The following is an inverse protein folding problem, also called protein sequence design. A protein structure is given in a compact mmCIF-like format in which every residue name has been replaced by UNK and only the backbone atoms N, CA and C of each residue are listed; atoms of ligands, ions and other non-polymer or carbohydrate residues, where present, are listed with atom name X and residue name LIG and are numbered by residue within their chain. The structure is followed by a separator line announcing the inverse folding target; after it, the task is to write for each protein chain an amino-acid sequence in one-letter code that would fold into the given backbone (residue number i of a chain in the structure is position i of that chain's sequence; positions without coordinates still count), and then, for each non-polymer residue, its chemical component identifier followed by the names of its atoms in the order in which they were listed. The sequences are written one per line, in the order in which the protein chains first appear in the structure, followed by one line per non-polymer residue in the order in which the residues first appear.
data_IF_454572238114
#
_entry.id   IF_454572238114
#
_cell.length_a   1.000
_cell.length_b   1.000
_cell.length_c   1.000
_cell.angle_alpha   90.00
_cell.angle_beta   90.00
_cell.angle_gamma   90.00
#
_symmetry.space_group_name_H-M   'P 1'
#
loop_
_entity.id
_entity.type
_entity.pdbx_description
1 polymer ?
#
# COMPACT_ATOMS: atom_id res chain seq x y z
N UNK A 1 -8.22 47.75 -21.41
CA UNK A 1 -8.51 46.05 -20.99
C UNK A 1 -9.22 46.87 -19.42
N UNK A 2 -10.00 46.15 -19.68
CA UNK A 2 -11.48 47.22 -18.42
C UNK A 2 -10.69 46.23 -16.72
N UNK A 3 -9.94 46.69 -16.09
CA UNK A 3 -9.84 46.18 -14.75
C UNK A 3 -10.83 45.36 -13.69
N UNK A 4 -11.51 45.68 -14.02
CA UNK A 4 -13.48 45.62 -13.70
C UNK A 4 -13.74 43.93 -14.43
N UNK A 5 -13.39 43.71 -14.81
CA UNK A 5 -13.80 42.24 -15.99
C UNK A 5 -12.99 41.71 -15.66
N UNK A 6 -11.67 42.13 -15.48
CA UNK A 6 -10.20 40.89 -14.82
C UNK A 6 -10.81 40.61 -13.43
N UNK A 7 -10.70 41.34 -12.86
CA UNK A 7 -11.36 41.37 -11.52
C UNK A 7 -12.66 40.53 -11.17
N UNK A 8 -14.18 40.62 -11.85
CA UNK A 8 -14.73 40.00 -12.17
C UNK A 8 -14.89 38.55 -12.53
N UNK A 9 -13.82 38.15 -14.08
CA UNK A 9 -13.72 36.83 -14.21
C UNK A 9 -12.53 36.35 -13.43
N UNK A 10 -12.05 36.53 -12.70
CA UNK A 10 -11.03 35.94 -11.38
C UNK A 10 -11.90 35.84 -10.15
N UNK A 11 -12.86 36.34 -9.39
CA UNK A 11 -13.81 36.31 -8.53
C UNK A 11 -14.75 35.14 -9.27
N UNK A 12 -15.00 35.13 -10.32
CA UNK A 12 -16.20 34.07 -10.99
C UNK A 12 -15.39 32.93 -10.98
N UNK A 13 -14.13 32.35 -11.12
CA UNK A 13 -13.26 31.54 -11.04
C UNK A 13 -13.20 30.93 -10.08
N UNK A 14 -12.93 31.81 -9.12
CA UNK A 14 -12.52 31.46 -7.50
C UNK A 14 -13.66 30.72 -7.00
N UNK A 15 -15.13 31.32 -6.99
CA UNK A 15 -15.97 31.07 -6.58
C UNK A 15 -16.72 29.84 -7.09
N UNK A 16 -16.15 29.41 -8.57
CA UNK A 16 -16.64 27.94 -9.04
C UNK A 16 -15.57 26.99 -8.49
N UNK A 17 -14.22 27.61 -8.26
CA UNK A 17 -13.77 26.69 -7.99
C UNK A 17 -13.64 26.12 -6.58
N UNK A 18 -14.02 26.99 -5.60
CA UNK A 18 -14.05 26.73 -4.32
C UNK A 18 -15.46 25.78 -4.21
N UNK A 19 -16.50 25.94 -5.20
CA UNK A 19 -18.03 24.99 -4.75
C UNK A 19 -17.34 23.80 -5.26
N UNK A 20 -16.94 23.56 -6.55
CA UNK A 20 -16.85 22.05 -6.99
C UNK A 20 -15.38 21.50 -5.57
N UNK A 21 -14.35 21.84 -5.01
CA UNK A 21 -13.58 21.76 -4.18
C UNK A 21 -14.49 21.27 -2.46
N UNK A 22 -15.44 22.09 -2.09
CA UNK A 22 -16.60 21.58 -1.48
C UNK A 22 -17.41 20.52 -1.48
N UNK A 23 -17.60 20.02 -2.55
CA UNK A 23 -18.66 19.46 -3.46
C UNK A 23 -17.52 18.01 -3.31
N UNK A 24 -16.76 17.82 -3.70
CA UNK A 24 -15.35 16.79 -3.50
C UNK A 24 -15.27 16.39 -2.36
N UNK A 25 -14.75 17.50 -1.16
CA UNK A 25 -14.46 17.76 0.17
C UNK A 25 -16.17 16.67 0.84
N UNK A 26 -17.16 17.34 0.21
CA UNK A 26 -18.10 16.47 0.79
C UNK A 26 -18.82 15.22 0.38
N UNK A 27 -18.61 14.89 -0.91
CA UNK A 27 -18.46 13.13 -1.26
C UNK A 27 -17.93 12.87 -0.94
N UNK A 28 -16.53 12.89 -0.60
CA UNK A 28 -15.59 12.36 0.06
C UNK A 28 -15.95 12.35 1.34
N UNK A 29 -16.27 13.17 2.52
CA UNK A 29 -16.54 12.88 3.57
C UNK A 29 -17.83 11.46 3.80
N UNK A 30 -18.81 11.25 3.11
CA UNK A 30 -20.01 10.52 2.83
C UNK A 30 -19.76 9.20 2.57
N UNK A 31 -18.74 9.13 1.16
CA UNK A 31 -18.41 7.87 0.57
C UNK A 31 -17.13 6.93 1.39
N UNK A 32 -16.51 8.16 1.25
CA UNK A 32 -15.34 7.37 1.99
C UNK A 32 -15.32 7.09 3.99
N UNK A 33 -15.61 5.68 4.19
CA UNK A 33 -15.61 5.59 6.04
C UNK A 33 -14.51 6.04 6.64
N UNK A 34 -14.72 6.62 7.18
CA UNK A 34 -13.24 7.25 8.11
C UNK A 34 -13.47 6.71 9.59
N UNK A 35 -13.35 5.92 9.99
CA UNK A 35 -13.26 5.38 11.21
C UNK A 35 -11.96 4.06 11.21
N UNK A 36 -12.00 3.46 12.83
CA UNK A 36 -11.01 2.88 13.50
C UNK A 36 -11.53 1.63 12.69
N UNK A 37 -10.71 0.66 12.33
CA UNK A 37 -10.87 -1.06 11.93
C UNK A 37 -9.53 -1.80 12.15
N UNK A 38 -10.43 -2.68 12.58
CA UNK A 38 -9.19 -3.67 13.09
C UNK A 38 -8.79 -4.81 12.36
N UNK A 39 -7.61 -5.29 11.99
CA UNK A 39 -6.88 -5.99 10.62
C UNK A 39 -5.92 -7.05 11.83
N UNK A 40 -6.72 -8.13 11.44
CA UNK A 40 -5.86 -9.51 11.81
C UNK A 40 -5.37 -9.90 11.22
N UNK A 41 -4.19 -10.03 11.46
CA UNK A 41 -2.74 -10.53 10.76
C UNK A 41 -2.39 -11.89 11.27
N UNK A 42 -2.61 -13.19 10.20
CA UNK A 42 -2.19 -14.96 10.58
C UNK A 42 -2.79 -14.75 11.83
N UNK A 43 -3.96 -14.51 12.25
CA UNK A 43 -4.29 -14.73 13.72
C UNK A 43 -3.77 -14.38 14.69
N UNK A 44 -2.61 -13.39 14.78
CA UNK A 44 -1.57 -13.30 15.43
C UNK A 44 -1.17 -12.27 16.11
N UNK A 45 -1.67 -11.10 15.26
CA UNK A 45 -1.65 -9.53 15.55
C UNK A 45 -2.80 -9.00 15.33
N UNK A 46 -3.64 -8.63 15.89
CA UNK A 46 -4.19 -7.60 16.00
C UNK A 46 -4.33 -5.89 16.08
N UNK A 47 -4.47 -4.99 14.39
CA UNK A 47 -3.90 -3.80 14.20
C UNK A 47 -5.16 -3.34 13.96
N UNK A 48 -5.43 -2.16 15.12
CA UNK A 48 -6.03 -1.01 15.12
C UNK A 48 -5.54 -0.23 13.87
N UNK A 49 -6.63 0.24 12.78
CA UNK A 49 -5.93 1.57 11.74
C UNK A 49 -7.72 1.99 11.43
N UNK A 50 -6.23 2.96 10.29
CA UNK A 50 -7.88 3.72 10.27
C UNK A 50 -8.51 3.80 8.43
N UNK A 51 -9.31 3.70 8.48
CA UNK A 51 -10.07 3.20 6.93
C UNK A 51 -9.60 3.86 6.06
N UNK A 52 -9.76 3.72 4.74
CA UNK A 52 -9.45 4.78 3.72
C UNK A 52 -8.50 4.14 3.38
N UNK A 53 -7.55 3.83 3.32
CA UNK A 53 -5.89 3.88 2.48
C UNK A 53 -6.07 1.89 2.43
N UNK A 54 -4.67 2.37 1.36
CA UNK A 54 -4.71 1.02 0.82
C UNK A 54 -3.88 -0.11 2.16
N UNK A 55 -4.34 -1.45 1.84
CA UNK A 55 -3.74 -2.77 2.50
C UNK A 55 -2.25 -2.34 2.22
N UNK A 56 -1.80 -2.25 1.69
CA UNK A 56 -0.21 -1.86 1.44
C UNK A 56 0.19 -1.19 2.38
N UNK A 57 -0.24 0.21 2.18
CA UNK A 57 0.19 1.71 3.16
C UNK A 57 -0.32 1.39 4.62
N UNK A 58 -1.37 0.70 4.68
CA UNK A 58 -1.81 0.25 5.89
C UNK A 58 -0.81 -0.22 6.84
N UNK A 59 -0.42 -1.36 6.20
CA UNK A 59 0.77 -2.76 6.69
C UNK A 59 2.07 -1.95 6.84
N UNK A 60 2.69 -1.11 6.11
CA UNK A 60 3.60 -0.47 6.12
C UNK A 60 3.72 0.90 7.48
N UNK A 61 2.96 1.27 7.27
CA UNK A 61 2.74 2.29 8.63
C UNK A 61 2.65 1.62 9.90
N UNK A 62 2.48 0.15 10.13
CA UNK A 62 2.42 -0.53 10.93
C UNK A 62 3.59 -1.31 11.09
N UNK A 63 4.65 -1.27 10.45
CA UNK A 63 6.44 -2.09 9.92
C UNK A 63 5.84 -3.18 9.74
N UNK A 64 4.70 -3.21 8.91
CA UNK A 64 4.67 -4.84 8.35
C UNK A 64 5.23 -4.40 6.88
N UNK A 65 6.21 -5.14 6.48
CA UNK A 65 6.54 -4.48 4.69
C UNK A 65 6.57 -5.47 4.00
N UNK A 66 5.05 -5.40 3.11
CA UNK A 66 4.97 -6.34 1.76
C UNK A 66 6.02 -5.79 0.87
N UNK A 67 6.63 -6.76 -0.05
CA UNK A 67 7.61 -6.14 -1.06
C UNK A 67 6.63 -5.78 -2.32
N UNK A 68 7.25 -4.52 -2.48
CA UNK A 68 6.22 -3.88 -3.57
C UNK A 68 6.99 -2.27 -4.08
N UNK A 69 7.84 -3.28 -6.02
CA UNK A 69 8.89 -2.79 -6.65
C UNK A 69 8.49 -1.69 -6.98
N UNK A 70 7.06 -1.80 -7.45
CA UNK A 70 6.11 -1.18 -8.07
C UNK A 70 5.65 0.38 -7.27
N UNK A 71 5.92 0.29 -6.13
CA UNK A 71 5.45 1.26 -4.70
C UNK A 71 4.21 1.03 -4.82
N UNK A 72 3.06 0.54 -5.26
CA UNK A 72 2.10 0.45 -5.17
C UNK A 72 0.83 0.24 -6.77
N UNK A 73 1.66 0.40 -7.69
CA UNK A 73 1.66 0.57 -8.60
C UNK A 73 0.87 -0.24 -9.51
N UNK A 74 0.34 -1.74 -8.65
CA UNK A 74 -0.31 -2.92 -8.99
C UNK A 74 0.42 -3.53 -10.38
N UNK A 75 1.48 -3.63 -10.35
CA UNK A 75 2.16 -3.93 -11.81
C UNK A 75 3.31 -5.29 -11.59
N UNK A 76 3.71 -4.75 -10.29
CA UNK A 76 4.95 -5.89 -9.77
C UNK A 76 4.50 -7.45 -9.63
N UNK A 77 2.87 -7.40 -8.95
CA UNK A 77 2.21 -8.66 -8.21
C UNK A 77 3.11 -9.38 -7.36
N UNK A 78 3.95 -8.23 -6.94
CA UNK A 78 5.14 -8.97 -5.45
C UNK A 78 4.13 -8.31 -3.99
N UNK A 79 3.14 -7.94 -4.01
CA UNK A 79 2.72 -7.21 -3.24
C UNK A 79 1.09 -8.72 -2.47
N UNK A 80 1.42 -9.57 -3.13
CA UNK A 80 0.44 -10.62 -2.94
C UNK A 80 0.16 -10.96 -1.35
N UNK A 81 -1.17 -11.19 -0.98
CA UNK A 81 -1.39 -11.68 0.10
C UNK A 81 -3.11 -12.32 -0.03
N UNK A 82 -3.22 -12.72 0.87
CA UNK A 82 -4.59 -13.61 1.32
C UNK A 82 -5.20 -13.19 2.40
N UNK A 83 -6.53 -12.55 1.60
CA UNK A 83 -7.11 -12.06 2.46
C UNK A 83 -8.76 -12.21 2.70
N UNK A 84 -8.96 -12.75 4.23
CA UNK A 84 -9.99 -14.14 4.25
C UNK A 84 -11.24 -13.71 4.28
N UNK A 85 -11.17 -12.42 5.33
CA UNK A 85 -12.58 -11.41 5.42
C UNK A 85 -12.27 -9.81 5.41
N UNK A 86 -13.47 -9.09 4.71
CA UNK A 86 -12.81 -8.02 4.70
C UNK A 86 -13.01 -7.02 3.50
N UNK A 87 -12.07 -7.58 2.73
CA UNK A 87 -11.37 -7.52 1.10
C UNK A 87 -12.20 -7.23 0.06
N UNK A 88 -13.56 -7.34 0.06
CA UNK A 88 -14.52 -7.14 -1.02
C UNK A 88 -13.79 -8.00 -2.24
N UNK A 89 -14.62 -7.88 -3.53
CA UNK A 89 -14.97 -8.22 -4.29
C UNK A 89 -13.08 -7.87 -5.30
N UNK A 90 -12.75 -9.20 -5.97
CA UNK A 90 -11.43 -9.16 -6.80
C UNK A 90 -11.68 -7.80 -7.71
N UNK A 91 -10.74 -7.01 -7.76
CA UNK A 91 -10.58 -6.11 -8.94
C UNK A 91 -10.38 -6.10 -10.39
N UNK A 92 -11.65 -5.89 -11.57
CA UNK A 92 -10.93 -6.76 -12.84
C UNK A 92 -9.04 -6.64 -13.02
N UNK A 93 -8.64 -5.63 -12.32
CA UNK A 93 -7.26 -4.84 -12.87
C UNK A 93 -6.13 -5.95 -11.91
N UNK A 94 -6.70 -6.92 -11.03
CA UNK A 94 -6.02 -8.18 -10.07
C UNK A 94 -6.44 -9.24 -10.67
N UNK A 95 -7.41 -9.60 -11.97
CA UNK A 95 -7.70 -10.77 -12.29
C UNK A 95 -6.66 -11.50 -12.93
N UNK A 96 -6.20 -10.68 -14.02
CA UNK A 96 -4.95 -10.92 -14.45
C UNK A 96 -4.09 -11.92 -14.05
N UNK A 97 -3.79 -10.99 -12.89
CA UNK A 97 -2.61 -11.61 -12.30
C UNK A 97 -2.45 -12.85 -11.15
N UNK A 98 -3.80 -13.14 -11.03
CA UNK A 98 -4.11 -14.63 -10.50
C UNK A 98 -4.59 -15.69 -11.21
N UNK A 99 -4.43 -17.05 -10.65
CA UNK A 99 -5.20 -18.64 -11.35
C UNK A 99 -7.16 -17.99 -10.59
N UNK A 100 -7.46 -19.02 -11.32
CA UNK A 100 -8.99 -19.29 -10.47
C UNK A 100 -8.86 -19.85 -9.02
N UNK A 101 -7.95 -20.75 -8.91
CA UNK A 101 -7.87 -21.51 -7.71
C UNK A 101 -7.36 -20.11 -6.32
N UNK A 102 -6.31 -19.45 -6.78
CA UNK A 102 -5.71 -18.40 -6.12
C UNK A 102 -6.89 -17.42 -5.59
N UNK A 103 -7.86 -16.75 -6.85
CA UNK A 103 -9.12 -15.69 -6.59
C UNK A 103 -9.83 -16.79 -5.59
N UNK A 104 -10.22 -18.26 -5.70
CA UNK A 104 -11.28 -18.81 -4.51
C UNK A 104 -10.12 -19.13 -3.74
N UNK A 105 -9.00 -18.92 -3.33
CA UNK A 105 -8.56 -18.89 -1.91
C UNK A 105 -8.18 -17.28 -1.18
N UNK A 106 -8.75 -16.66 -2.10
CA UNK A 106 -8.96 -14.93 -1.26
C UNK A 106 -7.11 -14.48 -1.74
N UNK A 107 -6.95 -14.41 -2.52
CA UNK A 107 -5.30 -14.38 -2.91
C UNK A 107 -5.56 -12.47 -3.70
N UNK A 108 -5.04 -11.60 -3.11
CA UNK A 108 -4.94 -10.16 -3.53
C UNK A 108 -3.87 -9.58 -3.61
N UNK A 109 -3.81 -8.30 -4.12
CA UNK A 109 -3.02 -7.29 -3.97
C UNK A 109 -2.87 -6.38 -3.27
N UNK A 110 -2.10 -6.63 -2.28
CA UNK A 110 -2.32 -5.43 -0.92
C UNK A 110 -2.35 -4.04 -1.41
N UNK A 111 -1.34 -3.37 -2.71
CA UNK A 111 -1.57 -2.26 -3.07
C UNK A 111 -3.20 -1.43 -3.95
N UNK A 112 -3.82 -3.06 -4.20
CA UNK A 112 -5.04 -2.63 -4.75
C UNK A 112 -6.32 -2.65 -3.90
N UNK A 113 -6.16 -3.64 -2.57
CA UNK A 113 -7.09 -3.39 -1.94
C UNK A 113 -6.99 -2.81 -1.07
N UNK A 114 -8.57 -2.35 -0.43
CA UNK A 114 -8.62 -0.94 0.17
C UNK A 114 -9.08 -1.31 1.78
N UNK A 115 -8.72 -1.17 2.72
CA UNK A 115 -9.15 -0.84 4.15
C UNK A 115 -10.57 -0.39 4.53
N UNK A 116 -11.57 -0.74 4.28
CA UNK A 116 -12.98 -0.31 4.33
C UNK A 116 -13.44 -0.78 5.84
N UNK A 117 -13.02 -2.01 6.15
CA UNK A 117 -13.97 -2.60 7.01
C UNK A 117 -12.65 -3.65 8.12
N UNK A 118 -13.08 -4.21 9.26
CA UNK A 118 -12.43 -5.26 9.97
C UNK A 118 -12.32 -6.28 8.86
N UNK A 119 -10.43 -6.65 8.47
CA UNK A 119 -9.92 -7.58 7.84
C UNK A 119 -9.42 -8.47 8.27
N UNK A 120 -9.41 -9.82 7.92
CA UNK A 120 -8.75 -11.00 8.43
C UNK A 120 -7.77 -11.16 6.75
N UNK A 121 -6.24 -10.91 7.30
CA UNK A 121 -5.59 -11.74 6.23
C UNK A 121 -4.50 -12.39 6.88
N UNK A 122 -4.17 -12.92 5.61
CA UNK A 122 -2.87 -14.13 5.83
C UNK A 122 -1.58 -13.06 4.60
N UNK A 123 -0.54 -13.18 5.83
CA UNK A 123 0.98 -12.49 4.71
C UNK A 123 1.85 -13.70 5.32
N UNK A 124 2.60 -13.85 4.09
CA UNK A 124 3.43 -14.91 3.95
C UNK A 124 4.53 -14.56 5.02
N UNK A 125 5.13 -15.41 5.75
CA UNK A 125 5.95 -15.47 6.80
C UNK A 125 7.03 -14.85 7.11
N UNK A 126 7.50 -14.46 5.33
CA UNK A 126 8.69 -14.53 5.30
C UNK A 126 8.91 -12.72 5.57
N UNK A 127 7.62 -12.18 5.18
CA UNK A 127 7.01 -10.77 5.46
C UNK A 127 7.20 -10.67 7.03
N UNK A 128 6.79 -11.21 7.90
CA UNK A 128 6.67 -11.17 9.13
C UNK A 128 7.97 -11.17 10.37
N UNK A 129 8.89 -12.30 9.65
CA UNK A 129 9.86 -12.49 10.12
C UNK A 129 11.05 -12.13 9.77
N UNK A 130 11.13 -10.29 9.39
CA UNK A 130 12.43 -9.49 9.58
C UNK A 130 13.33 -9.63 10.33
N UNK A 131 13.99 -10.73 10.23
CA UNK A 131 15.29 -10.79 11.38
C UNK A 131 16.17 -9.74 11.28
N UNK A 132 16.07 -8.72 12.22
CA UNK A 132 17.03 -8.35 12.05
C UNK A 132 18.84 -8.95 11.93
N UNK A 133 19.57 -8.98 10.79
CA UNK A 133 21.15 -9.42 10.83
C UNK A 133 21.82 -8.58 10.82
N UNK A 134 22.92 -8.70 11.73
CA UNK A 134 24.04 -7.84 11.97
C UNK A 134 25.33 -8.75 11.00
N UNK A 135 25.40 -8.30 10.30
CA UNK A 135 26.47 -8.22 9.04
C UNK A 135 27.56 -7.66 9.38
N UNK A 136 28.83 -8.31 9.66
CA UNK A 136 30.41 -7.61 9.74
C UNK A 136 31.24 -7.92 8.04
N UNK A 137 31.12 -6.67 7.89
CA UNK A 137 31.58 -6.10 6.15
C UNK A 137 33.30 -6.60 6.50
N UNK A 138 33.48 -7.94 6.00
CA UNK A 138 35.21 -8.33 5.79
C UNK A 138 36.08 -7.26 4.90
N UNK A 139 35.62 -7.60 4.13
CA UNK A 139 36.29 -6.51 2.73
C UNK A 139 34.92 -5.56 2.03
N UNK A 140 35.70 -4.36 1.74
CA UNK A 140 34.96 -3.83 0.68
C UNK A 140 35.95 -3.20 -0.48
N UNK A 141 35.97 -3.47 -1.54
CA UNK A 141 37.16 -2.96 -2.76
C UNK A 141 36.64 -2.59 -4.17
N UNK A 142 36.99 -1.55 -4.83
CA UNK A 142 36.21 -1.57 -5.98
C UNK A 142 36.94 -2.21 -7.07
N UNK A 143 35.60 -3.25 -7.40
CA UNK A 143 35.72 -4.05 -8.76
C UNK A 143 35.63 -2.77 -10.24
N UNK A 144 35.41 -2.34 -10.12
CA UNK A 144 35.20 -1.27 -11.33
C UNK A 144 34.84 0.19 -10.70
N UNK A 145 35.18 1.42 -11.70
CA UNK A 145 35.33 3.00 -11.51
C UNK A 145 34.33 3.27 -10.87
N UNK A 146 32.83 2.32 -11.00
CA UNK A 146 31.81 2.27 -10.41
C UNK A 146 30.95 1.27 -9.62
N UNK A 147 31.39 0.65 -9.12
CA UNK A 147 31.08 -0.09 -8.34
C UNK A 147 31.59 -0.76 -7.00
N UNK A 148 31.14 -0.54 -5.89
CA UNK A 148 31.99 -1.44 -4.93
C UNK A 148 30.85 -2.65 -4.65
N UNK A 149 32.04 -3.95 -4.15
CA UNK A 149 31.52 -4.93 -3.76
C UNK A 149 31.55 -5.35 -2.50
N UNK A 150 30.44 -5.75 -1.66
CA UNK A 150 30.50 -6.11 -0.97
C UNK A 150 30.26 -7.44 -0.32
N UNK A 151 31.80 -8.39 0.59
CA UNK A 151 31.60 -9.35 1.09
C UNK A 151 31.30 -9.72 2.29
N UNK A 152 29.90 -10.83 1.94
CA UNK A 152 29.26 -10.89 3.51
C UNK A 152 30.20 -12.49 3.77
N UNK A 153 30.21 -12.71 5.23
CA UNK A 153 30.38 -13.69 5.66
C UNK A 153 28.96 -14.80 5.31
N UNK A 154 29.12 -15.59 4.46
CA UNK A 154 28.06 -16.61 4.34
C UNK A 154 28.54 -17.68 5.73
N UNK A 155 27.08 -17.14 6.78
CA UNK A 155 26.57 -18.09 7.45
C UNK A 155 25.55 -19.04 7.31
N UNK A 156 25.98 -20.30 7.18
CA UNK A 156 25.11 -20.86 6.62
C UNK A 156 25.18 -21.73 8.36
N UNK A 157 23.92 -21.39 8.85
CA UNK A 157 23.75 -22.14 10.03
C UNK A 157 22.86 -23.35 9.74
N UNK A 158 23.77 -24.33 10.23
CA UNK A 158 23.34 -25.69 9.77
C UNK A 158 21.73 -25.77 11.20
#
# INVERSE_FOLDING_TARGET
MNIEVIIASTLGLLLVTLILVSMLLYAKSKLVPSGPVNISINNEKDVEVTSGSTLLTTLGNNKIFLPSACGGGGTCVQCKCQVLEGGGEILPTEVPYFTRKEISEGWRLGCQVKVKDNMKINVPEEVFGIKKWEAKVLRNYNVAVSYTHLTLPTIVSV
#
